data_IF_960886830336
#
_entry.id   IF_960886830336
#
_cell.length_a   1.000
_cell.length_b   1.000
_cell.length_c   1.000
_cell.angle_alpha   90.00
_cell.angle_beta   90.00
_cell.angle_gamma   90.00
#
_symmetry.space_group_name_H-M   'P 1'
#
loop_
_entity.id
_entity.type
_entity.pdbx_description
1 polymer ?
#
# COMPACT_ATOMS: atom_id res chain seq x y z
N UNK A 1 -10.94 4.45 18.47
CA UNK A 1 -9.53 5.17 17.61
C UNK A 1 -10.31 5.43 16.65
N UNK A 2 -10.52 6.15 16.53
CA UNK A 2 -10.79 6.16 14.31
C UNK A 2 -10.10 7.05 13.63
N UNK A 3 -8.80 6.23 13.20
CA UNK A 3 -8.05 5.84 12.46
C UNK A 3 -7.95 7.60 11.28
N UNK A 4 -8.29 8.72 12.07
CA UNK A 4 -8.74 9.93 11.40
C UNK A 4 -7.36 10.62 11.45
N UNK A 5 -7.21 11.83 10.38
CA UNK A 5 -5.98 12.81 10.40
C UNK A 5 -5.65 13.16 11.59
N UNK A 6 -4.42 13.49 12.32
CA UNK A 6 -4.19 14.36 13.31
C UNK A 6 -5.07 15.77 13.74
N UNK A 7 -5.39 16.02 13.72
CA UNK A 7 -5.74 17.80 14.25
C UNK A 7 -4.36 18.37 14.50
N UNK A 8 -4.51 19.88 14.09
CA UNK A 8 -3.18 20.51 15.00
C UNK A 8 -3.39 20.58 16.60
N UNK A 9 -3.94 20.47 17.23
CA UNK A 9 -4.26 20.60 18.39
C UNK A 9 -3.14 19.45 18.77
N UNK A 10 -3.70 18.44 18.57
CA UNK A 10 -2.83 17.22 19.03
C UNK A 10 -1.47 17.38 18.15
N UNK A 11 -0.88 17.46 16.90
CA UNK A 11 0.46 17.80 16.45
C UNK A 11 1.24 18.97 17.07
N UNK A 12 0.36 20.21 17.99
CA UNK A 12 0.81 21.04 18.50
C UNK A 12 1.27 20.38 20.33
N UNK A 13 0.54 19.71 20.80
CA UNK A 13 0.64 19.06 22.30
C UNK A 13 1.57 18.24 21.81
N UNK A 14 1.58 17.55 21.14
CA UNK A 14 3.15 16.62 20.95
C UNK A 14 4.21 16.88 20.70
N UNK A 15 3.96 18.29 20.11
CA UNK A 15 5.77 18.90 19.49
C UNK A 15 6.17 19.83 21.21
N UNK A 16 5.00 20.08 22.18
CA UNK A 16 5.54 20.86 23.04
C UNK A 16 5.58 20.11 24.18
N UNK A 17 4.84 18.65 24.24
CA UNK A 17 5.49 17.77 25.20
C UNK A 17 6.95 16.97 24.68
N UNK A 18 7.34 16.72 23.66
CA UNK A 18 8.19 16.85 23.31
C UNK A 18 10.07 17.44 23.51
N UNK A 19 9.42 18.37 23.47
CA UNK A 19 10.71 19.15 24.41
C UNK A 19 11.00 19.40 25.55
N UNK A 20 9.74 18.73 26.70
CA UNK A 20 9.59 18.29 27.99
C UNK A 20 10.26 17.42 28.07
N UNK A 21 9.95 16.31 27.53
CA UNK A 21 10.87 14.68 26.89
C UNK A 21 11.89 14.73 26.83
N UNK A 22 12.53 16.18 26.31
CA UNK A 22 14.05 16.49 25.68
C UNK A 22 15.05 16.44 26.39
N UNK A 23 14.97 17.23 28.12
CA UNK A 23 15.35 17.46 29.35
C UNK A 23 16.07 16.12 29.67
N UNK A 24 17.06 15.65 30.06
CA UNK A 24 17.91 14.72 30.57
C UNK A 24 17.13 14.48 31.89
N UNK A 25 16.42 14.66 32.64
CA UNK A 25 15.91 14.27 33.97
C UNK A 25 14.51 13.90 33.13
N UNK A 26 13.76 14.09 32.32
CA UNK A 26 12.63 13.50 32.19
C UNK A 26 12.85 12.41 30.65
N UNK A 27 13.75 11.86 30.44
CA UNK A 27 14.25 10.72 29.49
C UNK A 27 13.83 9.47 30.39
N UNK A 28 13.95 9.02 31.83
CA UNK A 28 13.76 8.28 32.82
C UNK A 28 12.40 8.41 32.40
N UNK A 29 11.59 9.85 33.04
CA UNK A 29 10.13 9.32 33.04
C UNK A 29 9.27 9.35 31.86
N UNK A 30 9.61 9.85 30.64
CA UNK A 30 9.08 9.39 29.30
C UNK A 30 9.25 8.02 29.27
N UNK A 31 10.53 7.16 29.43
CA UNK A 31 11.26 5.70 29.17
C UNK A 31 10.05 5.10 30.12
N UNK A 32 10.10 5.48 31.75
CA UNK A 32 9.13 4.72 32.61
C UNK A 32 7.41 4.27 32.25
N UNK A 33 7.30 5.50 31.40
CA UNK A 33 5.98 5.31 30.99
C UNK A 33 5.89 4.86 29.48
N UNK A 34 6.56 4.55 29.01
CA UNK A 34 6.47 4.18 27.65
C UNK A 34 6.83 2.89 28.03
N UNK A 35 7.53 1.85 29.03
CA UNK A 35 7.28 0.77 29.40
C UNK A 35 6.60 0.17 30.34
N UNK A 36 5.85 1.57 31.12
CA UNK A 36 4.37 0.91 31.62
C UNK A 36 3.25 0.51 30.96
N UNK A 37 3.29 1.23 29.74
CA UNK A 37 2.32 1.01 28.79
C UNK A 37 2.17 0.42 27.46
N UNK A 38 1.53 -0.83 27.98
CA UNK A 38 1.31 -1.60 26.86
C UNK A 38 1.26 -1.57 25.76
N UNK A 39 1.10 -0.46 25.13
CA UNK A 39 1.25 0.67 23.60
C UNK A 39 1.91 1.00 23.27
N UNK A 40 3.01 0.98 24.33
CA UNK A 40 4.27 1.69 23.92
C UNK A 40 4.39 3.31 23.42
N UNK A 41 3.14 3.48 24.12
CA UNK A 41 2.65 5.47 23.76
C UNK A 41 4.18 6.02 24.48
N UNK A 42 4.56 7.31 23.78
CA UNK A 42 5.44 8.34 24.87
C UNK A 42 3.83 9.19 25.58
N UNK A 43 4.67 10.01 26.46
CA UNK A 43 3.82 11.12 27.55
C UNK A 43 3.04 11.30 26.35
N UNK A 44 3.69 12.32 25.19
CA UNK A 44 2.92 13.52 24.28
C UNK A 44 1.44 12.46 23.51
N UNK A 45 2.30 11.24 23.09
CA UNK A 45 0.92 10.52 22.43
C UNK A 45 -0.03 10.03 23.07
N UNK A 46 -0.08 9.88 24.49
CA UNK A 46 -1.11 9.55 25.85
C UNK A 46 -1.69 10.84 25.82
N UNK A 47 -1.28 12.18 26.09
CA UNK A 47 -1.92 13.29 26.37
C UNK A 47 -2.58 13.54 25.08
N UNK A 48 -2.25 13.07 23.89
CA UNK A 48 -2.81 13.73 23.03
C UNK A 48 -4.13 12.68 22.61
N UNK A 49 -4.03 11.36 22.77
CA UNK A 49 -4.50 10.21 22.55
C UNK A 49 -4.52 9.81 21.09
N UNK A 50 -3.39 9.82 20.79
CA UNK A 50 -2.77 9.39 19.18
C UNK A 50 -2.09 8.26 19.73
N UNK A 51 -1.94 7.05 18.62
CA UNK A 51 -1.17 5.87 18.54
C UNK A 51 0.27 5.80 17.36
N UNK A 52 0.81 5.68 17.73
CA UNK A 52 1.80 5.75 16.76
C UNK A 52 1.70 3.96 15.50
N UNK A 53 1.08 4.27 14.71
CA UNK A 53 1.09 3.10 14.05
C UNK A 53 2.83 2.49 13.00
N UNK A 54 3.55 1.88 13.42
CA UNK A 54 4.52 1.39 12.29
C UNK A 54 4.20 0.71 11.06
N UNK A 55 4.08 1.24 10.06
CA UNK A 55 3.34 0.53 8.84
C UNK A 55 4.66 0.26 8.55
N UNK A 56 4.81 -1.34 8.56
CA UNK A 56 6.33 -1.80 7.91
C UNK A 56 5.76 -1.40 5.96
N UNK A 57 6.32 -0.64 5.39
CA UNK A 57 6.63 -0.73 3.98
C UNK A 57 7.05 -2.26 3.68
N UNK A 58 6.12 -3.08 3.26
CA UNK A 58 6.64 -4.04 2.76
C UNK A 58 7.77 -3.74 1.31
N UNK A 59 9.08 -4.69 1.56
CA UNK A 59 9.74 -4.04 0.21
C UNK A 59 8.89 -4.35 -0.74
N UNK A 60 8.81 -3.26 -1.75
CA UNK A 60 8.22 -3.35 -2.67
C UNK A 60 8.80 -4.52 -3.51
N UNK A 61 7.85 -5.81 -4.02
CA UNK A 61 8.41 -6.79 -4.72
C UNK A 61 9.45 -6.51 -6.19
N UNK A 62 10.36 -6.54 -6.24
CA UNK A 62 11.14 -6.49 -7.69
C UNK A 62 10.73 -6.68 -8.68
N UNK A 63 9.74 -6.02 -9.49
CA UNK A 63 8.94 -6.28 -10.89
C UNK A 63 9.92 -6.61 -12.06
N UNK A 64 9.53 -7.90 -12.60
CA UNK A 64 10.50 -8.38 -13.82
C UNK A 64 10.41 -7.16 -14.78
N UNK A 65 11.77 -6.80 -15.18
CA UNK A 65 12.43 -5.94 -16.36
C UNK A 65 11.49 -5.92 -17.88
N UNK A 66 10.72 -7.03 -17.65
CA UNK A 66 10.06 -6.77 -18.92
C UNK A 66 8.76 -6.25 -18.40
N UNK A 67 8.43 -5.62 -17.62
CA UNK A 67 7.37 -4.90 -17.01
C UNK A 67 7.49 -3.18 -17.55
N UNK A 68 8.69 -2.89 -17.73
CA UNK A 68 9.36 -1.42 -18.07
C UNK A 68 9.69 -1.27 -19.71
N UNK A 69 9.38 -2.38 -20.50
CA UNK A 69 9.32 -2.14 -21.81
C UNK A 69 7.34 -2.07 -22.71
N UNK A 70 6.63 -2.41 -22.05
CA UNK A 70 5.17 -2.05 -22.31
C UNK A 70 4.31 -0.98 -21.74
N UNK A 71 3.86 -0.09 -22.58
CA UNK A 71 3.02 0.82 -22.35
C UNK A 71 2.07 0.31 -21.58
N UNK A 72 1.57 0.52 -19.89
CA UNK A 72 1.20 0.55 -19.21
C UNK A 72 -0.50 1.93 -19.55
N UNK A 73 -1.79 1.03 -20.35
CA UNK A 73 -2.32 1.79 -20.82
C UNK A 73 -3.57 2.35 -19.72
N UNK A 74 -3.41 1.80 -18.61
CA UNK A 74 -4.12 1.88 -17.13
C UNK A 74 -3.78 3.27 -16.50
N UNK A 75 -2.81 3.61 -17.10
CA UNK A 75 -1.90 4.54 -15.92
C UNK A 75 -2.34 5.64 -16.56
N UNK A 76 -2.98 5.91 -17.78
CA UNK A 76 -3.64 7.66 -18.11
C UNK A 76 -4.60 7.36 -17.54
N UNK A 77 -5.91 6.50 -16.41
CA UNK A 77 -6.79 7.03 -15.31
C UNK A 77 -6.34 7.09 -14.00
N UNK A 78 -5.32 7.95 -13.77
CA UNK A 78 -4.89 8.11 -12.78
C UNK A 78 -6.01 7.72 -11.38
N UNK A 79 -7.47 8.54 -10.98
CA UNK A 79 -8.68 8.48 -10.78
C UNK A 79 -9.14 6.69 -10.09
N UNK A 80 -9.07 5.89 -11.55
CA UNK A 80 -9.32 4.73 -11.46
C UNK A 80 -8.29 3.88 -10.59
N UNK A 81 -6.93 4.26 -10.89
CA UNK A 81 -5.39 3.34 -10.06
C UNK A 81 -5.87 3.78 -8.55
N UNK A 82 -5.95 5.22 -8.44
CA UNK A 82 -6.65 5.22 -7.23
C UNK A 82 -6.98 4.76 -6.69
N UNK A 83 -8.48 4.04 -6.95
CA UNK A 83 -9.83 3.75 -6.74
C UNK A 83 -9.58 2.32 -6.24
N UNK A 84 -8.46 1.70 -7.60
CA UNK A 84 -7.88 0.10 -7.08
C UNK A 84 -7.42 -0.17 -6.39
N UNK A 85 -6.17 0.80 -5.99
CA UNK A 85 -5.42 0.88 -4.34
C UNK A 85 -5.96 0.59 -2.86
N UNK A 86 -7.21 1.31 -3.18
CA UNK A 86 -8.05 1.52 -2.15
C UNK A 86 -8.79 0.18 -1.82
N UNK A 87 -10.07 -0.51 -3.21
CA UNK A 87 -10.26 -1.55 -3.04
C UNK A 87 -9.98 -2.81 -3.09
N UNK A 88 -8.36 -3.11 -3.34
CA UNK A 88 -8.05 -4.17 -3.68
C UNK A 88 -7.21 -4.32 -2.25
N UNK A 89 -7.34 -6.00 -1.67
CA UNK A 89 -7.10 -6.57 -0.29
C UNK A 89 -5.32 -6.44 -1.06
N UNK A 90 -4.37 -5.84 0.27
CA UNK A 90 -2.76 -5.88 -0.04
C UNK A 90 -2.69 -7.71 -0.41
N UNK A 91 -3.30 -8.97 0.39
CA UNK A 91 -3.31 -10.20 -0.17
C UNK A 91 -3.36 -10.60 -1.44
N UNK A 92 -4.91 -10.07 -1.83
CA UNK A 92 -4.79 -10.57 -3.26
C UNK A 92 -3.76 -9.48 -4.20
N UNK A 93 -3.41 -8.08 -4.01
CA UNK A 93 -2.01 -7.84 -4.76
C UNK A 93 -0.76 -8.88 -4.81
N UNK A 94 -0.61 -9.17 -3.89
CA UNK A 94 0.85 -10.28 -3.52
C UNK A 94 0.33 -11.76 -4.58
N UNK A 95 -0.69 -11.98 -4.41
CA UNK A 95 -1.10 -13.82 -4.48
C UNK A 95 -1.35 -13.16 -6.57
N UNK A 96 -1.92 -11.91 -6.93
CA UNK A 96 -1.59 -11.52 -8.07
C UNK A 96 -0.07 -11.54 -8.54
N UNK A 97 0.74 -10.69 -7.95
CA UNK A 97 2.37 -10.50 -8.56
C UNK A 97 3.30 -12.30 -8.49
N UNK A 98 3.10 -12.91 -7.16
CA UNK A 98 3.21 -14.24 -7.67
C UNK A 98 3.05 -15.33 -8.30
N UNK A 99 1.60 -15.19 -8.96
CA UNK A 99 1.10 -15.75 -10.04
C UNK A 99 1.63 -15.60 -10.92
N UNK A 100 2.01 -13.72 -11.54
CA UNK A 100 2.66 -13.24 -12.41
C UNK A 100 4.11 -14.08 -12.77
N UNK A 101 4.66 -13.64 -11.74
CA UNK A 101 6.04 -14.12 -11.40
C UNK A 101 6.52 -15.68 -11.70
N UNK A 102 5.64 -16.69 -11.57
CA UNK A 102 5.76 -18.01 -11.76
C UNK A 102 5.19 -18.40 -12.71
N UNK A 103 4.99 -17.77 -14.04
CA UNK A 103 4.11 -18.09 -15.20
C UNK A 103 4.68 -18.67 -16.13
N UNK A 104 5.50 -18.84 -15.71
CA UNK A 104 6.36 -20.00 -17.24
C UNK A 104 6.53 -21.25 -16.57
N UNK A 105 6.23 -21.36 -15.12
CA UNK A 105 5.97 -22.74 -14.14
C UNK A 105 4.93 -23.28 -14.67
N UNK A 106 4.01 -22.86 -14.51
CA UNK A 106 2.82 -23.45 -15.21
C UNK A 106 2.23 -23.80 -16.51
N UNK A 107 1.66 -24.63 -16.55
CA UNK A 107 0.76 -25.05 -17.42
C UNK A 107 0.00 -24.24 -18.00
N UNK A 108 -0.23 -24.43 -19.68
CA UNK A 108 -0.77 -23.33 -20.43
C UNK A 108 -2.11 -23.28 -20.39
N UNK A 109 -2.31 -24.26 -19.97
CA UNK A 109 -4.42 -24.56 -19.96
C UNK A 109 -4.56 -24.23 -18.38
N UNK A 110 -3.53 -24.41 -17.33
CA UNK A 110 -3.62 -23.45 -16.17
C UNK A 110 -2.94 -22.17 -15.94
N UNK A 111 -2.51 -21.82 -16.61
CA UNK A 111 -2.22 -20.68 -16.89
C UNK A 111 -3.22 -19.27 -17.26
N UNK A 112 -3.78 -20.13 -18.48
CA UNK A 112 -4.71 -19.31 -19.02
C UNK A 112 -6.17 -19.01 -18.32
N UNK A 113 -6.54 -19.78 -17.69
CA UNK A 113 -7.89 -20.14 -16.91
C UNK A 113 -7.83 -19.08 -15.51
N UNK A 114 -6.00 -19.51 -14.56
CA UNK A 114 -5.82 -19.00 -13.68
C UNK A 114 -5.92 -17.40 -14.07
N UNK A 115 -5.51 -16.84 -14.48
CA UNK A 115 -5.43 -15.34 -15.39
C UNK A 115 -6.70 -14.94 -15.74
N UNK A 116 -7.92 -15.52 -16.21
CA UNK A 116 -8.68 -15.09 -16.71
C UNK A 116 -9.72 -14.65 -15.74
N UNK A 117 -9.58 -16.11 -14.55
CA UNK A 117 -10.44 -15.98 -13.52
C UNK A 117 -9.76 -14.37 -12.27
N UNK A 118 -8.64 -14.27 -12.25
CA UNK A 118 -8.09 -13.18 -11.66
C UNK A 118 -8.08 -11.61 -11.89
N UNK A 119 -8.06 -11.65 -13.59
CA UNK A 119 -8.68 -10.54 -13.76
C UNK A 119 -9.85 -10.61 -14.40
N UNK A 120 -10.80 -11.34 -14.33
CA UNK A 120 -12.27 -10.85 -14.15
C UNK A 120 -12.66 -10.41 -12.69
N UNK A 121 -11.99 -10.58 -11.50
CA UNK A 121 -11.95 -10.66 -9.86
C UNK A 121 -11.51 -8.85 -10.01
N UNK A 122 -10.38 -8.65 -10.90
CA UNK A 122 -10.08 -7.46 -10.60
C UNK A 122 -11.35 -6.57 -11.18
N UNK A 123 -11.65 -6.58 -12.56
CA UNK A 123 -12.26 -5.84 -12.97
C UNK A 123 -14.12 -5.73 -12.70
N UNK A 124 -14.37 -6.47 -11.60
CA UNK A 124 -15.35 -6.08 -11.01
C UNK A 124 -15.05 -5.53 -9.81
N UNK A 125 -13.84 -5.05 -9.46
CA UNK A 125 -13.71 -4.39 -8.28
C UNK A 125 -13.37 -2.58 -8.81
N UNK A 126 -12.79 -2.72 -9.97
CA UNK A 126 -12.77 -1.41 -10.76
C UNK A 126 -12.68 -1.81 -12.48
N UNK A 127 -13.44 -0.94 -12.90
CA UNK A 127 -14.07 -0.99 -14.25
C UNK A 127 -13.21 0.06 -14.97
N UNK A 128 -12.24 -0.70 -15.97
CA UNK A 128 -11.60 0.75 -17.06
C UNK A 128 -12.49 0.72 -18.27
N UNK A 129 -12.11 1.74 -19.07
CA UNK A 129 -12.58 1.92 -20.01
C UNK A 129 -12.71 1.09 -20.92
N UNK A 130 -13.15 0.30 -21.92
CA UNK A 130 -12.80 -0.47 -22.98
C UNK A 130 -11.99 -0.23 -24.01
N UNK A 131 -11.32 0.90 -24.10
CA UNK A 131 -10.50 1.54 -25.03
C UNK A 131 -9.08 1.44 -24.99
N UNK A 132 -8.66 1.57 -22.50
CA UNK A 132 -7.81 0.86 -22.19
C UNK A 132 -7.66 -0.72 -22.67
N UNK A 133 -8.32 -1.34 -22.20
CA UNK A 133 -8.29 -3.08 -22.06
C UNK A 133 -8.38 -3.66 -23.50
N UNK A 134 -9.16 -3.16 -24.34
CA UNK A 134 -9.60 -3.80 -25.86
C UNK A 134 -8.47 -5.13 -26.03
N UNK A 135 -7.27 -3.92 -25.98
CA UNK A 135 -6.11 -5.10 -26.56
C UNK A 135 -5.20 -5.61 -25.55
N UNK A 136 -5.84 -5.47 -24.43
CA UNK A 136 -5.08 -6.61 -23.52
C UNK A 136 -5.69 -7.93 -23.46
N UNK A 137 -4.11 -8.75 -23.09
CA UNK A 137 -4.88 -10.40 -23.04
C UNK A 137 -4.97 -10.26 -21.24
N UNK A 138 -5.92 -11.41 -20.54
CA UNK A 138 -5.65 -11.39 -19.27
C UNK A 138 -4.44 -11.01 -18.58
N UNK A 139 -3.12 -11.43 -18.92
CA UNK A 139 -2.14 -11.89 -18.55
C UNK A 139 -1.41 -10.23 -18.46
N UNK A 140 -1.59 -9.67 -19.49
CA UNK A 140 -1.28 -8.22 -19.84
C UNK A 140 -2.01 -7.24 -19.16
N UNK A 141 -3.09 -7.42 -18.93
CA UNK A 141 -4.43 -6.72 -17.60
C UNK A 141 -3.69 -7.13 -16.55
N UNK A 142 -3.37 -8.70 -16.13
CA UNK A 142 -3.04 -8.12 -14.61
C UNK A 142 -1.60 -7.60 -14.20
N UNK A 143 -0.50 -7.73 -15.31
CA UNK A 143 0.71 -6.84 -15.19
C UNK A 143 0.07 -5.47 -15.01
N UNK A 144 -0.62 -4.62 -15.83
CA UNK A 144 -0.95 -3.39 -15.40
C UNK A 144 -1.31 -2.89 -14.46
N UNK A 145 -2.25 -4.03 -13.74
CA UNK A 145 -3.02 -3.88 -12.87
C UNK A 145 -1.86 -3.96 -11.49
N UNK A 146 -1.26 -4.93 -11.32
CA UNK A 146 -0.22 -5.20 -10.44
C UNK A 146 0.79 -4.13 -10.17
N UNK A 147 1.64 -3.69 -11.75
CA UNK A 147 1.69 -2.34 -11.81
C UNK A 147 1.54 -1.00 -11.33
N UNK A 148 0.26 -0.53 -11.17
CA UNK A 148 -0.51 0.12 -10.60
C UNK A 148 -0.24 -0.05 -8.97
N UNK A 149 -0.73 -1.38 -8.67
CA UNK A 149 -0.80 -1.24 -7.22
C UNK A 149 0.54 -1.19 -6.49
N UNK A 150 1.30 -1.42 -7.27
CA UNK A 150 2.72 -1.50 -6.75
C UNK A 150 3.52 0.10 -6.84
N UNK A 151 2.75 0.58 -7.56
CA UNK A 151 3.55 1.85 -8.10
C UNK A 151 3.69 2.55 -7.01
N UNK A 152 4.63 3.63 -6.07
CA UNK A 152 4.81 5.07 -5.19
C UNK A 152 4.38 5.68 -5.94
N UNK A 153 3.00 6.48 -5.08
CA UNK A 153 2.79 7.45 -5.80
C UNK A 153 3.60 8.46 -4.91
N UNK A 154 4.38 9.43 -6.18
CA UNK A 154 5.18 10.50 -6.19
C UNK A 154 6.77 10.25 -6.58
N UNK A 155 6.67 9.38 -7.69
CA UNK A 155 8.09 8.96 -8.27
C UNK A 155 7.91 9.48 -9.70
N UNK A 156 7.85 11.12 -10.12
CA UNK A 156 7.82 11.13 -11.12
C UNK A 156 8.81 10.71 -11.85
N UNK A 157 8.67 9.99 -13.40
CA UNK A 157 9.55 9.65 -14.01
C UNK A 157 9.90 10.85 -14.78
#
# INVERSE_FOLDING_TARGET
MTGLRLTFAQVLIRNLLRAVDGLPIFYLTGGAVMVSNRRLQRLGDLAAGTIVLRTREAPLPHMPEESGRRVNSLKTYRALGARLRQRVDPALARVALEALKRRDQLEAQSRLALFAEMAAGFRALVEFPEEATEHLTDEQYLWNVVEILYERPGRRA
#
